data_IF_917796346812
#
_entry.id   IF_917796346812
#
_cell.length_a   1.000
_cell.length_b   1.000
_cell.length_c   1.000
_cell.angle_alpha   90.00
_cell.angle_beta   90.00
_cell.angle_gamma   90.00
#
_symmetry.space_group_name_H-M   'P 1'
#
loop_
_entity.id
_entity.type
_entity.pdbx_description
1 polymer ?
#
# COMPACT_ATOMS: atom_id res chain seq x y z
N UNK A 1 -5.36 -4.02 11.49
CA UNK A 1 -5.05 -4.92 13.04
C UNK A 1 -6.43 -4.73 13.87
N UNK A 2 -7.27 -3.50 14.09
CA UNK A 2 -8.39 -3.28 15.09
C UNK A 2 -9.40 -3.70 14.49
N UNK A 3 -9.52 -4.14 13.19
CA UNK A 3 -10.99 -4.62 13.06
C UNK A 3 -11.40 -5.78 14.06
N UNK A 4 -13.11 -5.44 14.49
CA UNK A 4 -12.79 -6.90 15.72
C UNK A 4 -13.22 -8.30 15.17
N UNK A 5 -13.29 -8.53 13.73
CA UNK A 5 -13.67 -9.61 12.96
C UNK A 5 -12.01 -9.66 11.68
N UNK A 6 -11.57 -9.33 11.88
CA UNK A 6 -10.42 -9.30 11.27
C UNK A 6 -9.74 -10.80 10.89
N UNK A 7 -10.21 -11.28 11.72
CA UNK A 7 -9.26 -13.34 11.61
C UNK A 7 -10.28 -13.76 10.92
N UNK A 8 -11.49 -13.63 11.22
CA UNK A 8 -13.26 -14.11 10.57
C UNK A 8 -12.87 -13.41 8.89
N UNK A 9 -12.43 -12.60 8.93
CA UNK A 9 -12.97 -11.83 7.19
C UNK A 9 -11.47 -12.64 6.36
N UNK A 10 -10.61 -12.49 7.19
CA UNK A 10 -9.30 -13.37 6.43
C UNK A 10 -9.78 -14.79 6.16
N UNK A 11 -10.37 -15.26 7.67
CA UNK A 11 -10.48 -17.06 6.81
C UNK A 11 -11.44 -17.24 6.09
N UNK A 12 -12.40 -16.54 5.83
CA UNK A 12 -13.65 -16.14 4.71
C UNK A 12 -13.15 -15.70 3.70
N UNK A 13 -12.14 -14.83 3.28
CA UNK A 13 -11.46 -14.53 2.01
C UNK A 13 -10.82 -16.16 1.58
N UNK A 14 -9.82 -16.38 2.40
CA UNK A 14 -9.10 -18.06 2.20
C UNK A 14 -9.66 -19.08 2.03
N UNK A 15 -11.08 -19.47 2.58
CA UNK A 15 -11.74 -20.66 2.22
C UNK A 15 -12.49 -20.38 0.94
N UNK A 16 -12.17 -19.13 0.78
CA UNK A 16 -13.11 -18.90 -0.54
C UNK A 16 -12.07 -19.16 -1.96
N UNK A 17 -10.54 -19.35 -1.54
CA UNK A 17 -9.81 -19.98 -2.63
C UNK A 17 -8.93 -19.05 -3.08
N UNK A 18 -8.93 -17.35 -2.26
CA UNK A 18 -8.70 -16.37 -2.51
C UNK A 18 -7.55 -15.92 -1.83
N UNK A 19 -6.62 -15.37 -2.10
CA UNK A 19 -5.15 -14.83 -1.79
C UNK A 19 -5.67 -13.31 -0.08
N UNK A 20 -5.41 -13.76 0.76
CA UNK A 20 -5.36 -12.51 2.07
C UNK A 20 -4.17 -11.97 2.00
N UNK A 21 -4.11 -10.73 1.91
CA UNK A 21 -2.99 -9.54 1.85
C UNK A 21 -3.27 -8.55 2.67
N UNK A 22 -2.72 -8.33 4.38
CA UNK A 22 -2.89 -7.46 5.20
C UNK A 22 -1.28 -6.32 5.42
N UNK A 23 -2.51 -4.58 5.49
CA UNK A 23 -1.58 -3.56 5.30
C UNK A 23 -1.48 -3.44 6.78
N UNK A 24 -0.09 -2.81 7.04
CA UNK A 24 0.15 -2.49 8.26
C UNK A 24 1.05 -1.69 8.88
N UNK A 25 0.72 -0.95 9.76
CA UNK A 25 2.02 -0.38 10.52
C UNK A 25 3.02 -1.00 11.40
N UNK A 26 2.42 -2.50 11.67
CA UNK A 26 3.07 -3.42 12.66
C UNK A 26 2.98 -3.41 14.22
N UNK A 27 2.52 -2.30 14.89
CA UNK A 27 2.16 -2.07 16.17
C UNK A 27 1.60 -3.19 16.88
N UNK A 28 1.03 -4.23 16.30
CA UNK A 28 0.21 -4.58 17.36
C UNK A 28 0.07 -6.44 16.74
N UNK A 29 1.57 -6.26 16.15
CA UNK A 29 1.63 -7.76 15.95
C UNK A 29 2.75 -8.34 16.73
N UNK A 30 1.43 -9.30 18.20
CA UNK A 30 2.12 -9.99 19.44
C UNK A 30 2.59 -11.42 18.66
N UNK A 31 3.43 -12.14 19.23
CA UNK A 31 2.98 -13.81 18.83
C UNK A 31 2.00 -14.15 18.56
N UNK A 32 0.80 -13.76 19.84
CA UNK A 32 -0.36 -14.32 20.05
C UNK A 32 -1.01 -14.02 18.21
N UNK A 33 -0.91 -12.83 18.15
CA UNK A 33 -1.55 -12.04 16.99
C UNK A 33 -1.22 -12.93 15.81
N UNK A 34 -0.10 -12.90 15.24
CA UNK A 34 0.63 -13.60 14.23
C UNK A 34 0.34 -15.09 14.04
N UNK A 35 0.35 -15.84 15.51
CA UNK A 35 -0.42 -17.49 15.35
C UNK A 35 -2.24 -17.43 15.02
N UNK A 36 -2.55 -16.40 15.70
CA UNK A 36 -3.95 -16.06 14.90
C UNK A 36 -3.91 -15.87 13.70
N UNK A 37 -3.19 -15.32 13.05
CA UNK A 37 -3.20 -14.97 11.57
C UNK A 37 -2.56 -16.12 10.80
N UNK A 38 -1.69 -16.82 11.08
CA UNK A 38 -1.51 -17.81 10.63
C UNK A 38 -2.80 -19.11 10.57
N UNK A 39 -3.48 -19.35 12.00
CA UNK A 39 -4.52 -19.94 11.54
C UNK A 39 -5.74 -19.70 10.88
N UNK A 40 -6.05 -18.25 10.56
CA UNK A 40 -6.99 -17.53 9.71
C UNK A 40 -6.75 -17.67 7.89
N UNK A 41 -5.64 -18.24 8.10
CA UNK A 41 -4.67 -18.21 6.52
C UNK A 41 -4.40 -17.57 5.89
N UNK A 42 -3.86 -15.96 6.66
CA UNK A 42 -3.04 -15.38 5.88
C UNK A 42 -2.63 -15.44 5.00
N UNK A 43 -2.26 -15.13 3.82
CA UNK A 43 -1.22 -15.13 2.42
C UNK A 43 -0.01 -14.67 2.80
N UNK A 44 -0.56 -13.00 2.84
CA UNK A 44 0.64 -12.05 2.99
C UNK A 44 0.46 -10.97 4.06
N UNK A 45 1.59 -10.47 4.62
CA UNK A 45 1.26 -8.98 5.26
C UNK A 45 2.44 -8.51 4.76
N UNK A 46 1.84 -7.06 4.14
CA UNK A 46 2.77 -5.50 4.13
C UNK A 46 3.13 -4.86 5.32
N UNK A 47 4.16 -4.40 5.74
CA UNK A 47 4.28 -3.52 7.09
C UNK A 47 5.16 -2.48 6.36
N UNK A 48 4.13 -0.96 6.76
CA UNK A 48 4.90 0.03 6.28
C UNK A 48 5.95 0.44 7.94
N UNK A 49 7.26 0.42 7.25
CA UNK A 49 8.26 0.86 8.13
C UNK A 49 9.01 2.38 7.45
N UNK A 50 9.37 3.25 7.92
CA UNK A 50 9.03 4.93 7.47
C UNK A 50 10.74 5.22 7.60
N UNK A 51 11.29 4.90 8.79
CA UNK A 51 12.78 5.25 9.11
C UNK A 51 13.38 4.38 10.09
N UNK A 52 14.62 4.68 10.45
CA UNK A 52 15.51 3.56 11.10
C UNK A 52 15.17 4.19 12.46
N UNK A 53 15.33 5.49 12.97
CA UNK A 53 15.19 6.18 14.33
C UNK A 53 13.00 6.66 14.44
N UNK A 54 12.70 7.06 15.18
CA UNK A 54 11.19 7.51 15.28
C UNK A 54 11.80 8.98 15.61
N UNK A 55 11.09 9.66 14.61
CA UNK A 55 10.83 11.30 14.34
C UNK A 55 9.32 12.03 14.88
N UNK A 56 9.74 13.07 14.88
CA UNK A 56 7.97 13.97 14.96
C UNK A 56 6.94 13.36 14.06
N UNK A 57 7.37 13.23 13.11
CA UNK A 57 6.54 12.91 11.69
C UNK A 57 5.73 11.44 11.98
N UNK A 58 6.97 10.42 11.65
CA UNK A 58 6.50 8.93 11.99
C UNK A 58 7.24 8.44 13.09
N UNK A 59 5.83 7.39 13.87
CA UNK A 59 7.06 6.47 15.01
C UNK A 59 6.94 5.32 14.26
N UNK A 60 6.60 5.26 12.98
CA UNK A 60 6.99 3.60 12.20
C UNK A 60 8.36 3.61 11.96
N UNK A 61 9.11 3.10 12.81
CA UNK A 61 10.79 3.04 12.54
C UNK A 61 10.87 1.65 13.11
N UNK A 62 12.70 1.19 12.37
CA UNK A 62 13.06 0.08 12.63
C UNK A 62 13.14 -0.20 14.27
N UNK A 63 13.98 0.81 14.80
CA UNK A 63 14.02 0.94 15.97
C UNK A 63 13.08 0.60 17.22
N UNK A 64 11.60 0.56 16.80
CA UNK A 64 10.62 0.23 17.24
C UNK A 64 9.95 -1.31 16.70
N UNK A 65 9.80 -0.99 15.99
CA UNK A 65 9.47 -2.38 14.71
C UNK A 65 10.61 -4.02 15.16
N UNK A 66 11.64 -3.59 14.91
CA UNK A 66 12.56 -4.63 14.98
C UNK A 66 12.00 -5.67 15.53
N UNK A 67 12.01 -5.66 16.86
CA UNK A 67 11.56 -6.93 17.54
C UNK A 67 10.29 -7.58 17.01
N UNK A 68 9.54 -6.86 16.29
CA UNK A 68 8.36 -7.17 15.79
C UNK A 68 8.16 -7.78 14.60
N UNK A 69 9.66 -7.56 13.54
CA UNK A 69 9.98 -8.17 12.34
C UNK A 69 10.88 -9.31 12.87
N UNK A 70 11.69 -9.66 13.93
CA UNK A 70 12.27 -10.90 14.49
C UNK A 70 10.88 -11.95 14.86
N UNK A 71 9.60 -11.15 15.38
CA UNK A 71 8.79 -12.31 15.60
C UNK A 71 8.00 -12.87 14.59
N UNK A 72 8.27 -12.00 13.49
CA UNK A 72 7.24 -11.82 12.26
C UNK A 72 8.21 -13.16 11.46
N UNK A 73 9.95 -12.66 11.36
CA UNK A 73 10.61 -13.68 10.78
C UNK A 73 10.87 -15.30 11.06
N UNK A 74 10.54 -15.83 13.04
CA UNK A 74 10.19 -16.64 13.41
C UNK A 74 8.81 -17.39 13.77
N UNK A 75 7.87 -16.67 13.11
CA UNK A 75 6.52 -17.49 13.38
C UNK A 75 5.43 -17.13 12.14
N UNK A 76 5.51 -16.53 11.41
CA UNK A 76 4.78 -16.08 10.50
C UNK A 76 4.79 -17.35 9.00
N UNK A 77 3.25 -17.91 8.68
CA UNK A 77 3.76 -18.89 7.80
C UNK A 77 3.19 -18.58 6.93
N UNK A 78 3.28 -16.89 6.41
CA UNK A 78 3.12 -16.37 5.19
C UNK A 78 4.13 -15.39 5.07
N UNK A 79 4.00 -14.91 3.85
CA UNK A 79 4.81 -13.96 3.12
C UNK A 79 4.74 -12.42 4.15
N UNK A 80 6.11 -11.70 4.03
CA UNK A 80 6.19 -11.11 5.03
C UNK A 80 7.13 -9.63 3.97
N UNK A 81 6.60 -8.56 3.69
CA UNK A 81 6.80 -7.78 3.16
C UNK A 81 7.34 -6.74 3.57
N UNK A 82 7.99 -6.32 3.69
CA UNK A 82 9.00 -4.43 4.53
C UNK A 82 8.74 -3.61 3.37
N UNK A 83 7.56 -2.49 3.42
CA UNK A 83 7.82 -1.14 2.42
C UNK A 83 8.29 0.07 2.82
N UNK A 84 9.37 -0.03 2.39
CA UNK A 84 9.88 1.86 2.84
C UNK A 84 9.49 3.27 1.46
N UNK A 85 9.72 4.15 1.80
CA UNK A 85 9.06 5.08 0.82
C UNK A 85 10.38 5.89 0.50
N UNK A 86 10.76 6.38 -0.80
CA UNK A 86 12.05 7.44 -0.85
C UNK A 86 10.95 8.60 -2.04
N UNK A 87 11.32 9.59 -1.89
CA UNK A 87 11.10 10.95 -2.61
C UNK A 87 10.81 11.96 -1.65
N UNK A 88 9.66 13.23 -2.17
CA UNK A 88 9.12 13.90 -1.45
C UNK A 88 9.75 14.39 0.10
N UNK A 89 10.76 14.79 -0.25
CA UNK A 89 11.67 14.94 1.04
C UNK A 89 11.40 14.34 2.24
N UNK A 90 12.06 12.93 2.20
CA UNK A 90 11.80 12.25 3.15
C UNK A 90 13.46 12.67 3.72
N UNK A 91 14.19 12.61 5.02
CA UNK A 91 15.11 12.97 5.19
C UNK A 91 16.10 11.98 5.06
N UNK A 92 15.97 10.55 4.80
CA UNK A 92 17.68 9.69 5.05
C UNK A 92 16.77 8.75 3.90
N UNK A 93 17.24 9.02 2.12
CA UNK A 93 17.13 7.49 1.94
C UNK A 93 18.23 6.37 2.05
N UNK A 94 19.43 6.65 2.88
CA UNK A 94 19.74 5.92 3.78
C UNK A 94 19.30 4.67 4.63
N UNK A 95 18.25 5.29 5.18
CA UNK A 95 17.13 4.53 5.97
C UNK A 95 16.73 3.55 5.81
N UNK A 96 15.95 3.69 3.82
CA UNK A 96 15.78 2.76 3.13
C UNK A 96 16.01 1.51 3.16
N UNK A 97 17.42 2.23 3.14
CA UNK A 97 18.71 0.78 3.01
C UNK A 97 18.95 0.05 3.97
N UNK A 98 19.06 1.07 5.04
CA UNK A 98 19.55 0.04 6.21
C UNK A 98 17.93 -0.94 6.93
N UNK A 99 16.74 -0.39 6.64
CA UNK A 99 15.61 -1.38 6.59
C UNK A 99 15.69 -2.31 5.35
N UNK A 100 16.11 -2.28 4.34
CA UNK A 100 16.29 -3.19 3.32
C UNK A 100 16.77 -4.29 3.61
N UNK A 101 18.01 -4.00 4.09
CA UNK A 101 19.43 -4.70 4.66
C UNK A 101 18.85 -5.24 5.64
N UNK A 102 18.55 -5.32 6.27
CA UNK A 102 17.67 -5.85 7.83
C UNK A 102 16.84 -6.73 7.75
N UNK A 103 15.77 -6.08 6.69
CA UNK A 103 14.49 -6.76 6.35
C UNK A 103 15.45 -8.34 5.32
N UNK A 104 16.06 -8.55 4.51
CA UNK A 104 17.21 -9.34 4.29
C UNK A 104 17.72 -10.03 5.18
N UNK A 105 18.63 -9.37 6.22
CA UNK A 105 19.31 -10.38 7.42
C UNK A 105 18.06 -11.30 8.32
N UNK A 106 16.62 -10.49 8.23
CA UNK A 106 15.60 -11.48 8.77
C UNK A 106 14.80 -12.71 8.01
N UNK A 107 15.37 -12.56 6.27
CA UNK A 107 14.61 -13.86 5.81
C UNK A 107 13.55 -12.54 4.92
N UNK A 108 13.24 -11.67 5.40
CA UNK A 108 11.77 -11.06 4.70
C UNK A 108 12.15 -10.42 3.48
N UNK A 109 11.03 -10.56 2.55
CA UNK A 109 10.86 -9.35 1.50
C UNK A 109 11.12 -7.68 1.70
N UNK A 110 11.37 -7.13 0.79
CA UNK A 110 11.71 -5.82 1.19
C UNK A 110 11.38 -5.09 -0.01
N UNK A 111 10.50 -3.75 -0.03
CA UNK A 111 10.26 -3.22 -1.29
C UNK A 111 9.81 -1.75 -1.00
N UNK A 112 10.57 -0.76 -1.90
CA UNK A 112 10.50 0.88 -2.07
C UNK A 112 9.64 1.03 -2.98
N UNK A 113 8.56 2.09 -2.30
CA UNK A 113 7.30 3.01 -2.92
C UNK A 113 7.94 4.66 -3.08
N UNK A 114 7.54 4.58 -4.04
CA UNK A 114 8.22 6.38 -4.87
C UNK A 114 6.98 7.49 -3.87
N UNK A 115 7.38 8.63 -3.23
CA UNK A 115 5.94 8.59 -2.86
C UNK A 115 6.03 9.96 -3.79
N UNK A 116 4.72 10.88 -3.73
CA UNK A 116 4.65 11.57 -4.35
C UNK A 116 4.68 13.41 -3.06
N UNK A 117 5.01 14.51 -3.86
CA UNK A 117 4.81 15.94 -2.40
C UNK A 117 3.70 16.35 -2.40
N UNK A 118 3.76 17.05 -1.12
CA UNK A 118 2.79 17.41 -0.67
C UNK A 118 1.53 17.96 -1.53
N UNK A 119 1.63 18.46 -2.64
CA UNK A 119 1.11 18.60 -4.01
C UNK A 119 -0.02 17.42 -4.96
N UNK A 120 0.67 16.16 -4.42
CA UNK A 120 0.70 15.31 -5.09
C UNK A 120 1.16 14.87 -5.91
N UNK A 121 2.60 15.69 -6.51
CA UNK A 121 3.12 15.64 -8.03
C UNK A 121 4.12 14.94 -7.43
N UNK A 122 4.41 13.74 -8.54
CA UNK A 122 5.54 13.03 -8.48
C UNK A 122 6.79 13.91 -9.04
N UNK A 123 8.02 14.18 -8.56
CA UNK A 123 8.70 14.96 -8.42
C UNK A 123 10.00 13.70 -8.85
N UNK A 124 11.23 13.63 -9.66
CA UNK A 124 12.11 12.84 -9.68
C UNK A 124 13.22 12.68 -8.62
N UNK A 125 13.79 11.27 -8.34
CA UNK A 125 14.15 10.84 -7.29
C UNK A 125 15.77 11.94 -7.68
N UNK A 126 16.32 12.34 -6.52
CA UNK A 126 17.49 12.77 -6.54
C UNK A 126 18.55 11.82 -6.68
N UNK A 127 19.88 12.09 -7.60
CA UNK A 127 20.92 11.29 -7.11
C UNK A 127 21.52 10.23 -6.02
N UNK A 128 21.31 10.57 -5.05
CA UNK A 128 21.43 10.00 -3.96
C UNK A 128 20.20 8.74 -2.89
N UNK A 129 18.89 9.00 -4.08
CA UNK A 129 17.52 8.50 -3.79
C UNK A 129 17.65 7.73 -5.19
N UNK A 130 17.90 7.58 -5.91
CA UNK A 130 18.00 6.66 -7.28
C UNK A 130 19.22 5.98 -6.81
N UNK A 131 20.27 6.25 -5.98
CA UNK A 131 21.28 4.71 -6.11
C UNK A 131 20.81 4.43 -5.07
N UNK A 132 19.89 4.25 -4.03
CA UNK A 132 19.36 3.41 -3.10
C UNK A 132 17.93 2.84 -3.71
N UNK A 133 17.52 3.33 -4.43
CA UNK A 133 16.20 2.49 -5.12
C UNK A 133 16.83 1.77 -5.86
N UNK A 134 18.09 1.70 -6.88
CA UNK A 134 18.55 0.58 -7.80
C UNK A 134 19.46 -0.39 -6.36
N UNK A 135 20.18 0.15 -5.21
CA UNK A 135 20.10 -0.67 -5.13
C UNK A 135 19.25 -1.96 -3.71
N UNK A 136 18.06 -1.48 -3.82
CA UNK A 136 17.33 -2.04 -3.16
C UNK A 136 16.30 -3.20 -4.50
N UNK A 137 16.39 -2.43 -5.72
CA UNK A 137 15.50 -3.08 -6.69
C UNK A 137 16.52 -4.57 -7.18
N UNK A 138 17.60 -3.95 -7.10
CA UNK A 138 18.49 -5.30 -7.97
C UNK A 138 19.05 -6.01 -6.87
N UNK A 139 18.56 -6.17 -5.77
CA UNK A 139 18.45 -6.89 -4.79
C UNK A 139 17.54 -8.03 -4.43
N UNK A 140 16.52 -7.80 -5.01
CA UNK A 140 15.34 -8.68 -4.71
C UNK A 140 15.12 -9.68 -6.12
N UNK A 141 13.96 -10.75 -6.05
CA UNK A 141 14.09 -11.77 -7.28
C UNK A 141 13.46 -11.63 -8.52
N UNK A 142 14.76 -11.55 -9.34
CA UNK A 142 14.59 -11.51 -10.62
C UNK A 142 13.04 -11.32 -11.70
N UNK A 143 11.87 -12.12 -10.50
CA UNK A 143 10.44 -12.52 -11.00
C UNK A 143 9.82 -10.98 -10.46
N UNK A 144 10.41 -10.48 -9.86
CA UNK A 144 9.81 -8.68 -9.10
C UNK A 144 9.62 -8.02 -9.84
N UNK A 145 10.65 -7.69 -11.02
CA UNK A 145 11.13 -6.80 -11.59
C UNK A 145 9.78 -6.39 -12.87
N UNK A 146 9.24 -7.82 -13.54
CA UNK A 146 8.27 -7.11 -14.29
C UNK A 146 7.30 -6.13 -13.69
N UNK A 147 6.50 -6.19 -12.29
CA UNK A 147 5.57 -5.60 -11.67
C UNK A 147 6.49 -4.46 -11.03
N UNK A 148 7.41 -4.02 -10.96
CA UNK A 148 8.39 -2.80 -10.68
C UNK A 148 8.61 -1.77 -12.11
N UNK A 149 9.00 -2.37 -13.15
CA UNK A 149 9.28 -1.03 -14.14
C UNK A 149 8.54 0.03 -14.44
N UNK A 150 7.32 -0.18 -14.29
CA UNK A 150 6.72 1.16 -14.39
C UNK A 150 7.52 2.37 -13.20
N UNK A 151 8.09 1.91 -11.93
CA UNK A 151 8.75 3.00 -11.23
C UNK A 151 10.33 3.53 -12.12
N UNK A 152 10.18 2.76 -13.02
CA UNK A 152 12.03 3.67 -13.51
C UNK A 152 11.41 4.62 -14.50
N UNK A 153 10.38 4.90 -15.22
CA UNK A 153 9.99 5.87 -15.60
C UNK A 153 9.63 7.03 -14.57
N UNK A 154 9.19 7.06 -13.41
CA UNK A 154 8.88 7.18 -12.56
C UNK A 154 9.52 8.39 -11.70
N UNK A 155 10.99 7.55 -11.38
CA UNK A 155 12.15 7.81 -10.19
C UNK A 155 12.87 9.13 -11.41
N UNK A 156 12.40 8.78 -12.36
CA UNK A 156 13.03 9.82 -13.89
C UNK A 156 11.70 11.12 -13.83
N UNK A 157 10.77 11.02 -12.91
CA UNK A 157 9.59 12.57 -13.24
C UNK A 157 9.06 12.15 -15.11
N UNK A 158 9.20 10.91 -15.61
CA UNK A 158 8.69 10.27 -16.59
C UNK A 158 7.45 9.73 -16.32
N UNK A 159 6.26 10.04 -17.56
CA UNK A 159 5.21 9.63 -17.58
C UNK A 159 5.02 7.65 -17.92
N UNK A 160 4.74 7.08 -17.71
CA UNK A 160 4.20 5.45 -18.42
C UNK A 160 2.96 5.50 -19.16
N UNK A 161 3.36 5.14 -20.42
CA UNK A 161 2.15 4.87 -21.16
C UNK A 161 1.78 3.28 -21.15
N UNK A 162 0.76 3.53 -20.58
CA UNK A 162 -0.35 2.05 -20.19
C UNK A 162 -1.64 2.46 -19.83
N UNK A 163 -2.46 1.52 -19.52
CA UNK A 163 -3.97 1.49 -19.36
C UNK A 163 -4.20 1.02 -17.64
N UNK A 164 -4.66 1.97 -17.41
CA UNK A 164 -5.27 2.21 -15.82
C UNK A 164 -6.36 1.09 -15.86
N UNK A 165 -6.69 0.36 -15.28
CA UNK A 165 -8.06 -0.68 -15.50
C UNK A 165 -8.42 -0.65 -13.57
N UNK A 166 -8.36 0.38 -12.99
CA UNK A 166 -8.85 0.60 -11.71
C UNK A 166 -10.41 0.67 -12.01
N UNK A 167 -10.96 0.15 -11.08
CA UNK A 167 -12.31 0.14 -11.65
C UNK A 167 -13.22 -0.84 -12.58
N UNK A 168 -12.30 -1.39 -12.86
CA UNK A 168 -12.61 -3.15 -13.57
C UNK A 168 -11.67 -3.80 -12.98
N UNK A 169 -10.38 -3.99 -13.29
CA UNK A 169 -9.73 -5.05 -12.29
C UNK A 169 -9.60 -4.93 -11.06
N UNK A 170 -9.40 -3.81 -11.10
CA UNK A 170 -8.98 -3.40 -9.29
C UNK A 170 -9.96 -2.55 -9.06
N UNK A 171 -10.73 -3.10 -7.58
CA UNK A 171 -12.02 -2.36 -6.78
C UNK A 171 -10.79 -1.99 -5.65
N UNK A 172 -11.14 -0.65 -5.29
CA UNK A 172 -11.14 -0.05 -4.22
C UNK A 172 -11.83 0.16 -3.31
N UNK A 173 -12.48 -0.64 -1.53
CA UNK A 173 -14.01 -0.66 -1.20
C UNK A 173 -13.44 0.36 -0.20
N UNK A 174 -14.25 1.59 0.95
CA UNK A 174 -14.06 1.85 1.73
C UNK A 174 -14.79 1.40 2.01
N UNK A 175 -14.31 2.05 3.63
CA UNK A 175 -15.46 1.46 5.39
C UNK A 175 -16.83 1.57 5.23
N UNK A 176 -17.29 2.84 4.26
CA UNK A 176 -18.51 3.06 4.03
C UNK A 176 -19.16 2.27 3.32
N UNK A 177 -18.33 0.90 2.59
CA UNK A 177 -18.55 0.16 1.74
C UNK A 177 -19.04 0.56 0.31
N UNK A 178 -18.11 2.13 -0.27
CA UNK A 178 -18.49 2.56 -1.20
C UNK A 178 -17.30 2.25 -2.27
N UNK A 179 -17.33 1.63 -3.77
CA UNK A 179 -16.06 1.64 -4.39
C UNK A 179 -15.77 2.09 -4.79
N UNK A 180 -14.38 2.71 -5.35
CA UNK A 180 -13.55 3.31 -5.76
C UNK A 180 -12.97 2.70 -6.43
N UNK A 181 -11.80 4.31 -7.01
CA UNK A 181 -11.08 3.62 -8.50
C UNK A 181 -9.51 2.51 -7.78
N UNK A 182 -9.69 3.91 -6.84
CA UNK A 182 -7.68 3.45 -5.77
C UNK A 182 -7.65 4.39 -4.40
N UNK A 183 -6.98 4.01 -3.95
CA UNK A 183 -6.11 4.34 -2.81
C UNK A 183 -6.50 6.52 -3.01
N UNK A 184 -5.94 6.61 -4.10
CA UNK A 184 -6.03 7.94 -4.18
C UNK A 184 -6.82 8.38 -5.10
N UNK A 185 -7.12 8.10 -5.70
CA UNK A 185 -8.82 8.50 -6.20
C UNK A 185 -10.13 8.27 -6.25
N UNK A 186 -10.01 7.99 -4.35
CA UNK A 186 -11.40 8.03 -3.20
C UNK A 186 -12.78 9.35 -3.97
N UNK A 187 -13.76 8.69 -3.65
CA UNK A 187 -14.82 9.12 -4.60
C UNK A 187 -15.12 9.16 -5.80
N UNK A 188 -14.48 8.23 -6.35
CA UNK A 188 -14.82 7.94 -7.88
C UNK A 188 -14.51 6.31 -7.99
N UNK A 189 -15.50 5.98 -8.38
CA UNK A 189 -16.63 6.17 -9.11
C UNK A 189 -17.81 6.90 -7.20
N UNK A 190 -17.52 5.97 -6.58
CA UNK A 190 -18.08 6.58 -5.21
C UNK A 190 -19.58 5.95 -5.26
N UNK A 191 -19.53 4.76 -6.45
CA UNK A 191 -21.03 3.90 -6.06
C UNK A 191 -20.71 2.84 -4.80
N UNK A 192 -22.38 2.52 -4.06
CA UNK A 192 -22.39 1.40 -3.15
C UNK A 192 -21.77 0.43 -3.70
N UNK A 193 -21.32 -0.64 -3.08
CA UNK A 193 -20.78 -2.07 -3.27
C UNK A 193 -21.81 -3.19 -4.03
N UNK A 194 -23.00 -2.52 -3.76
CA UNK A 194 -24.33 -3.63 -3.92
C UNK A 194 -24.59 -3.18 -4.92
N UNK A 195 -24.67 -1.97 -5.22
CA UNK A 195 -24.97 -1.12 -6.56
C UNK A 195 -24.29 -1.42 -7.87
N UNK A 196 -22.46 -1.90 -7.60
CA UNK A 196 -21.73 -1.73 -8.32
C UNK A 196 -21.89 -3.16 -9.51
N UNK A 197 -22.11 -2.54 -10.43
CA UNK A 197 -22.52 -4.19 -11.31
C UNK A 197 -21.33 -3.93 -12.52
N UNK A 198 -21.67 -5.13 -13.93
CA UNK A 198 -20.88 -5.29 -14.75
C UNK A 198 -21.15 -4.23 -15.68
N UNK A 199 -21.74 -3.29 -15.50
CA UNK A 199 -21.98 -2.15 -16.75
C UNK A 199 -20.94 -1.28 -15.87
N UNK A 200 -21.12 -1.20 -14.59
CA UNK A 200 -19.72 -0.30 -14.11
C UNK A 200 -18.55 -0.63 -14.38
N UNK A 201 -18.60 -2.19 -14.40
CA UNK A 201 -16.66 -2.48 -14.66
C UNK A 201 -16.52 -2.41 -16.27
N UNK A 202 -17.59 -2.39 -17.17
CA UNK A 202 -17.48 -2.53 -18.39
C UNK A 202 -17.04 -1.01 -19.13
N UNK A 203 -17.39 0.33 -18.15
CA UNK A 203 -17.49 1.41 -18.47
C UNK A 203 -16.41 2.00 -18.23
N UNK A 204 -15.81 1.55 -16.55
CA UNK A 204 -14.57 1.58 -15.67
C UNK A 204 -13.36 1.08 -16.48
N UNK A 205 -13.05 0.23 -17.42
CA UNK A 205 -12.61 -0.63 -18.27
C UNK A 205 -12.37 0.37 -19.23
N UNK A 206 -13.01 1.15 -20.06
CA UNK A 206 -12.86 1.63 -21.31
C UNK A 206 -12.76 3.09 -20.92
N UNK A 207 -12.67 3.74 -19.46
CA UNK A 207 -12.38 5.03 -19.24
C UNK A 207 -10.96 4.92 -19.07
N UNK A 208 -10.25 5.66 -19.69
CA UNK A 208 -8.71 6.32 -19.74
C UNK A 208 -8.72 7.38 -18.66
N UNK A 209 -7.93 7.26 -17.42
CA UNK A 209 -7.64 8.06 -16.43
C UNK A 209 -6.75 8.99 -16.32
N UNK A 210 -6.69 10.65 -16.29
CA UNK A 210 -5.47 11.39 -16.71
C UNK A 210 -4.74 11.63 -15.29
N UNK A 211 -4.21 10.55 -14.43
CA UNK A 211 -3.88 10.22 -13.29
C UNK A 211 -3.14 8.96 -13.71
N UNK A 212 -3.28 8.63 -14.81
CA UNK A 212 -2.31 7.09 -15.35
C UNK A 212 -0.79 7.31 -15.38
N UNK A 213 -0.79 8.59 -16.17
CA UNK A 213 0.85 8.52 -16.53
C UNK A 213 1.87 8.62 -15.42
N UNK A 214 1.55 9.12 -14.21
CA UNK A 214 2.52 9.40 -13.20
C UNK A 214 1.54 8.55 -12.33
N UNK A 215 0.91 7.72 -11.94
CA UNK A 215 0.71 6.85 -10.70
C UNK A 215 1.33 6.33 -10.60
N UNK A 216 1.85 6.30 -9.14
CA UNK A 216 3.07 5.32 -8.09
C UNK A 216 2.11 3.99 -7.38
N UNK A 217 0.79 3.69 -7.85
CA UNK A 217 0.02 3.16 -7.04
C UNK A 217 0.33 1.26 -7.94
N UNK A 218 1.49 0.40 -7.48
CA UNK A 218 1.86 -0.96 -7.13
C UNK A 218 0.19 -1.43 -7.44
N UNK A 219 -0.70 -1.47 -6.68
CA UNK A 219 -1.33 -2.85 -6.90
C UNK A 219 -2.09 -2.56 -8.45
N UNK A 220 -2.39 -1.32 -8.73
CA UNK A 220 -3.37 -1.46 -10.37
C UNK A 220 -2.04 -1.17 -10.96
N UNK A 221 -0.79 -1.09 -10.74
CA UNK A 221 -0.16 -1.76 -11.80
C UNK A 221 0.10 -2.87 -12.15
N UNK A 222 0.44 -3.78 -11.40
CA UNK A 222 0.40 -4.81 -11.55
C UNK A 222 -0.60 -5.60 -11.74
N UNK A 223 -1.89 -5.41 -11.91
CA UNK A 223 -2.93 -5.96 -12.37
C UNK A 223 -3.75 -5.88 -13.28
N UNK A 224 -3.53 -4.14 -14.13
CA UNK A 224 -3.89 -4.34 -15.67
C UNK A 224 -3.32 -4.61 -16.63
N UNK A 225 -1.92 -5.13 -16.25
CA UNK A 225 -1.57 -5.35 -17.60
C UNK A 225 -1.97 -6.82 -18.01
N UNK A 226 -2.54 -8.05 -17.43
CA UNK A 226 -3.45 -8.54 -17.57
C UNK A 226 -4.06 -8.46 -18.40
N UNK A 227 -4.54 -7.49 -18.47
CA UNK A 227 -6.07 -7.12 -19.53
C UNK A 227 -5.51 -5.96 -20.61
N UNK A 228 -4.26 -5.80 -20.93
CA UNK A 228 -4.25 -4.84 -22.02
C UNK A 228 -3.70 -5.60 -23.53
N UNK A 229 -4.27 -6.82 -23.53
CA UNK A 229 -4.40 -7.36 -24.59
C UNK A 229 -6.20 -7.60 -25.05
N UNK A 230 -7.02 -7.38 -24.01
CA UNK A 230 -8.57 -7.09 -24.32
C UNK A 230 -8.95 -5.68 -24.84
N UNK A 231 -8.12 -4.66 -25.33
CA UNK A 231 -8.98 -3.78 -25.64
C UNK A 231 -8.57 -2.07 -25.56
N UNK A 232 -8.11 -1.49 -26.42
CA UNK A 232 -7.90 0.10 -25.53
C UNK A 232 -9.35 1.06 -24.66
N UNK A 233 -8.81 2.59 -24.44
CA UNK A 233 -9.50 2.82 -23.36
C UNK A 233 -9.60 4.25 -24.07
N UNK A 234 -11.25 4.42 -24.72
CA UNK A 234 -11.88 5.29 -25.53
C UNK A 234 -12.33 6.43 -24.83
N UNK A 235 -12.62 6.12 -23.75
CA UNK A 235 -13.23 7.59 -23.12
C UNK A 235 -12.59 8.19 -22.05
N UNK A 236 -11.59 9.54 -21.79
CA UNK A 236 -11.30 10.09 -21.08
C UNK A 236 -11.88 10.71 -20.19
N UNK A 237 -11.46 10.13 -18.56
CA UNK A 237 -12.01 11.12 -17.15
C UNK A 237 -10.58 11.86 -17.10
N UNK A 238 -10.70 13.32 -16.28
CA UNK A 238 -9.90 14.08 -16.52
C UNK A 238 -10.20 14.10 -14.93
N UNK A 239 -9.13 13.82 -13.76
CA UNK A 239 -9.29 14.47 -12.34
C UNK A 239 -8.21 15.59 -11.90
N UNK A 240 -8.15 16.69 -12.84
CA UNK A 240 -7.40 17.79 -12.72
C UNK A 240 -8.45 18.54 -11.89
N UNK A 241 -9.61 18.64 -11.76
CA UNK A 241 -10.22 18.43 -10.50
C UNK A 241 -10.44 17.47 -9.26
N UNK A 242 -9.22 17.69 -8.36
CA UNK A 242 -9.78 16.85 -7.16
C UNK A 242 -10.80 17.23 -6.46
N UNK A 243 -12.21 15.63 -6.53
CA UNK A 243 -12.92 16.12 -5.65
C UNK A 243 -12.89 16.75 -4.28
N UNK A 244 -13.24 17.51 -3.49
CA UNK A 244 -13.27 17.92 -2.41
C UNK A 244 -12.51 17.17 -1.68
N UNK A 245 -11.67 16.83 -0.23
CA UNK A 245 -11.58 15.89 0.50
C UNK A 245 -12.45 15.69 1.29
N UNK A 246 -13.34 14.30 1.52
CA UNK A 246 -14.18 13.89 2.35
C UNK A 246 -13.87 14.65 3.49
N UNK A 247 -15.01 15.77 4.06
CA UNK A 247 -14.65 16.48 5.27
C UNK A 247 -14.26 15.57 6.20
N UNK A 248 -12.93 16.08 6.61
CA UNK A 248 -12.32 15.34 8.03
C UNK A 248 -12.73 14.09 8.36
N UNK A 249 -11.42 13.04 7.52
CA UNK A 249 -11.93 11.28 8.49
C UNK A 249 -11.70 12.35 9.66
N UNK A 250 -12.99 11.79 10.76
CA UNK A 250 -13.06 11.71 12.44
C UNK A 250 -11.84 11.38 12.62
N UNK A 251 -10.64 12.03 12.82
CA UNK A 251 -9.44 11.59 14.48
C UNK A 251 -10.72 11.43 15.34
N UNK A 252 -10.51 9.72 16.11
CA UNK A 252 -11.00 8.57 17.00
C UNK A 252 -10.74 10.46 18.09
N UNK A 253 -11.30 10.71 18.40
CA UNK A 253 -10.85 11.79 19.66
C UNK A 253 -10.32 10.83 20.76
N UNK A 254 -9.24 11.30 21.45
CA UNK A 254 -9.00 10.52 22.82
C UNK A 254 -9.99 10.26 23.82
N UNK A 255 -10.23 8.46 24.02
CA UNK A 255 -11.24 8.80 24.94
C UNK A 255 -10.58 9.36 25.86
N UNK A 256 -11.30 10.11 27.44
CA UNK A 256 -10.91 10.45 28.33
C UNK A 256 -10.16 9.88 29.23
N UNK A 257 -9.21 10.00 29.56
CA UNK A 257 -8.35 8.81 30.60
C UNK A 257 -9.18 9.45 31.87
N UNK A 258 -9.56 7.64 32.03
CA UNK A 258 -10.42 8.20 33.58
C UNK A 258 -9.70 7.77 34.23
N UNK A 259 -9.16 9.10 34.84
CA UNK A 259 -8.01 8.94 35.85
C UNK A 259 -8.33 8.30 36.67
N UNK A 260 -7.76 7.34 37.35
CA UNK A 260 -7.96 6.78 38.37
C UNK A 260 -7.67 7.32 39.72
N UNK A 261 -8.67 7.10 40.45
CA UNK A 261 -9.23 7.74 41.46
C UNK A 261 -8.48 6.81 42.61
N UNK A 262 -7.47 7.24 43.11
CA UNK A 262 -6.67 6.82 44.53
C UNK A 262 -7.90 7.39 45.45
N UNK A 263 -8.17 6.43 46.28
CA UNK A 263 -8.73 6.78 47.62
C UNK A 263 -9.00 5.15 47.88
N UNK A 264 -8.52 4.97 49.47
CA UNK A 264 -8.44 4.12 50.66
C UNK A 264 -8.22 2.81 49.81
#
# INVERSE_FOLDING_TARGET
MLHPDLDELIARVSGHGMFAELLTNGYFLTKDRIERLNAAGLSRLQISVDNVMPDEVSKKSLKVLDKKLQLMSEHAAFDVNINSVLGGGVDSAADALTISRRARELGLSSTVGIIHDEHGQLQPLSTDERAVYDEISGSGPVGFSFFTKFKDNLVEGRPNAWRCRAGARYLYICEEGLVHYCSQQRGYPGTPLLEYDTDDLEREFDTDKSCAPYCTISCVHTISPFDHWRGPQPHHKDFSERPPAPERLVTLGRAPRQDRLDRA
#
